data_IF_848677374819
#
_entry.id   IF_848677374819
#
_cell.length_a   1.000
_cell.length_b   1.000
_cell.length_c   1.000
_cell.angle_alpha   90.00
_cell.angle_beta   90.00
_cell.angle_gamma   90.00
#
_symmetry.space_group_name_H-M   'P 1'
#
loop_
_entity.id
_entity.type
_entity.pdbx_description
1 polymer ?
#
# COMPACT_ATOMS: atom_id res chain seq x y z
N UNK A 1 -33.14 -1.25 9.66
CA UNK A 1 -31.72 -1.94 8.78
C UNK A 1 -31.17 -0.37 8.81
N UNK A 2 -30.28 0.00 9.43
CA UNK A 2 -29.12 1.04 9.39
C UNK A 2 -27.53 0.62 8.76
N UNK A 3 -27.18 1.14 8.29
CA UNK A 3 -25.80 1.11 7.47
C UNK A 3 -25.08 0.43 8.30
N UNK A 4 -24.03 -0.06 8.05
CA UNK A 4 -23.01 -0.74 8.75
C UNK A 4 -21.99 0.46 8.75
N UNK A 5 -20.89 0.67 10.15
CA UNK A 5 -20.60 1.39 10.14
C UNK A 5 -18.83 1.01 9.91
N UNK A 6 -18.47 1.24 9.06
CA UNK A 6 -17.30 1.13 8.43
C UNK A 6 -16.02 2.09 8.88
N UNK A 7 -16.28 3.06 9.40
CA UNK A 7 -15.53 4.05 9.72
C UNK A 7 -15.19 4.72 11.44
N UNK A 8 -16.14 4.00 12.09
CA UNK A 8 -15.69 3.77 13.80
C UNK A 8 -14.88 2.70 14.35
N UNK A 9 -13.37 2.78 13.98
CA UNK A 9 -12.65 2.31 14.51
C UNK A 9 -11.14 2.94 15.00
N UNK A 10 -11.09 3.66 16.24
CA UNK A 10 -9.67 4.17 16.08
C UNK A 10 -8.80 3.62 16.93
N UNK A 11 -8.31 2.75 15.80
CA UNK A 11 -7.10 2.23 15.74
C UNK A 11 -6.00 2.74 14.88
N UNK A 12 -5.04 3.14 15.75
CA UNK A 12 -3.68 3.96 15.22
C UNK A 12 -2.95 2.75 14.19
N UNK A 13 -3.71 3.15 12.78
CA UNK A 13 -3.15 2.75 11.55
C UNK A 13 -1.89 2.37 11.13
N UNK A 14 -0.87 2.54 12.07
CA UNK A 14 0.65 2.10 12.21
C UNK A 14 1.12 2.40 13.51
N UNK A 15 0.88 1.00 14.26
CA UNK A 15 2.03 0.36 15.33
C UNK A 15 3.29 0.50 14.27
N UNK A 16 4.47 0.91 15.11
CA UNK A 16 6.01 1.48 14.75
C UNK A 16 6.18 -0.21 14.27
N UNK A 17 6.45 -0.35 12.55
CA UNK A 17 6.79 -1.48 11.94
C UNK A 17 7.85 -1.63 12.00
N UNK A 18 8.76 -2.59 13.47
CA UNK A 18 9.57 -2.99 13.65
C UNK A 18 10.47 -3.81 12.97
N UNK A 19 11.38 -3.76 11.84
CA UNK A 19 11.66 -4.36 10.39
C UNK A 19 12.25 -3.29 9.74
N UNK A 20 11.70 -2.23 9.19
CA UNK A 20 11.73 -1.33 8.07
C UNK A 20 12.84 -0.44 8.67
N UNK A 21 14.16 -0.03 7.42
CA UNK A 21 15.04 0.97 7.69
C UNK A 21 14.43 2.13 7.87
N UNK A 22 15.46 2.76 9.23
CA UNK A 22 14.71 4.47 9.74
C UNK A 22 14.57 5.22 8.59
N UNK A 23 15.00 5.08 7.48
CA UNK A 23 14.59 5.90 6.11
C UNK A 23 13.71 5.57 5.88
N UNK A 24 12.60 4.17 5.90
CA UNK A 24 11.61 3.98 5.55
C UNK A 24 10.64 4.49 6.40
N UNK A 25 10.40 4.48 7.66
CA UNK A 25 10.25 5.17 8.81
C UNK A 25 9.84 6.45 8.47
N UNK A 26 11.35 7.46 8.55
CA UNK A 26 11.33 8.84 8.26
C UNK A 26 10.45 9.29 7.09
N UNK A 27 10.17 8.42 6.24
CA UNK A 27 9.70 8.70 4.51
C UNK A 27 8.53 8.76 4.96
N UNK A 28 7.80 7.59 5.81
CA UNK A 28 6.46 7.26 5.88
C UNK A 28 5.65 8.35 7.39
N UNK A 29 6.87 8.81 8.19
CA UNK A 29 6.20 10.25 8.65
C UNK A 29 6.09 10.97 8.27
N UNK A 30 7.07 11.85 6.74
CA UNK A 30 6.43 12.95 6.06
C UNK A 30 5.58 12.47 5.15
N UNK A 31 4.69 11.54 4.66
CA UNK A 31 4.10 11.90 3.78
C UNK A 31 2.48 11.70 4.56
N UNK A 32 2.38 10.92 5.97
CA UNK A 32 1.46 10.66 6.86
C UNK A 32 0.10 12.06 7.09
N UNK A 33 0.67 13.67 7.25
CA UNK A 33 0.00 14.46 7.06
C UNK A 33 -0.89 14.37 5.60
N UNK A 34 -0.05 14.26 4.91
CA UNK A 34 -0.67 14.44 2.92
C UNK A 34 -1.63 13.29 2.71
N UNK A 35 -1.42 12.29 3.11
CA UNK A 35 -2.39 10.84 3.70
C UNK A 35 -3.86 11.18 4.21
N UNK A 36 -3.52 11.77 5.59
CA UNK A 36 -4.14 12.10 6.75
C UNK A 36 -5.33 13.36 6.03
N UNK A 37 -4.49 14.37 4.99
CA UNK A 37 -5.27 15.21 4.26
C UNK A 37 -5.97 14.57 2.98
N UNK A 38 -5.73 13.76 2.62
CA UNK A 38 -6.47 12.87 1.39
C UNK A 38 -8.09 12.45 2.12
N UNK A 39 -7.47 11.58 3.33
CA UNK A 39 -8.58 10.53 3.81
C UNK A 39 -9.71 11.91 4.44
N UNK A 40 -9.52 13.19 4.90
CA UNK A 40 -10.58 13.98 5.07
C UNK A 40 -11.18 14.95 4.25
N UNK A 41 -10.35 15.07 3.09
CA UNK A 41 -10.92 15.84 1.34
C UNK A 41 -11.70 14.43 1.02
N UNK A 42 -11.69 13.36 1.64
CA UNK A 42 -12.37 12.28 0.86
C UNK A 42 -13.98 12.11 1.40
N UNK A 43 -13.25 12.37 3.17
CA UNK A 43 -14.74 12.38 3.45
C UNK A 43 -15.25 13.31 3.86
N UNK A 44 -14.88 14.64 3.34
CA UNK A 44 -15.66 15.75 3.39
C UNK A 44 -16.42 15.89 1.93
N UNK A 45 -16.27 15.39 0.40
CA UNK A 45 -16.55 15.36 -0.11
C UNK A 45 -17.72 14.27 -0.65
N UNK A 46 -18.04 13.57 0.42
CA UNK A 46 -19.31 12.65 0.45
C UNK A 46 -20.41 13.11 2.14
N UNK A 47 -19.79 14.08 2.25
CA UNK A 47 -21.49 15.02 3.17
C UNK A 47 -21.49 16.31 2.49
N UNK A 48 -20.57 16.52 0.98
CA UNK A 48 -21.06 18.13 0.69
C UNK A 48 -22.04 18.10 -0.97
N UNK A 49 -22.53 18.75 -1.03
CA UNK A 49 -23.65 19.12 -2.01
C UNK A 49 -23.01 19.18 -3.07
N UNK A 50 -23.19 18.17 -3.80
CA UNK A 50 -22.97 18.03 -5.36
C UNK A 50 -23.00 19.93 -6.11
N UNK A 51 -21.96 20.34 -6.68
CA UNK A 51 -21.97 21.37 -7.28
C UNK A 51 -22.05 22.73 -6.43
N UNK A 52 -21.81 22.40 -4.82
CA UNK A 52 -21.40 24.01 -4.22
C UNK A 52 -19.83 24.48 -4.54
N UNK A 53 -19.65 25.13 -4.12
CA UNK A 53 -18.18 25.89 -4.34
C UNK A 53 -17.48 24.84 -3.12
N UNK A 54 -17.73 24.90 -2.00
CA UNK A 54 -17.22 23.69 -0.94
C UNK A 54 -16.49 22.61 -1.68
N UNK A 55 -17.94 21.98 -2.35
CA UNK A 55 -17.47 20.45 -2.91
C UNK A 55 -16.37 20.43 -4.18
N UNK A 56 -16.36 22.03 -4.96
CA UNK A 56 -15.46 21.70 -5.77
C UNK A 56 -13.91 22.14 -5.16
N UNK A 57 -14.06 23.01 -4.24
CA UNK A 57 -12.70 23.67 -3.69
C UNK A 57 -12.10 21.55 -3.12
N UNK A 58 -12.83 20.98 -2.62
CA UNK A 58 -12.68 19.70 -1.62
C UNK A 58 -12.01 18.91 -2.69
N UNK A 59 -12.48 18.79 -3.60
CA UNK A 59 -11.91 17.94 -4.95
C UNK A 59 -10.72 18.38 -5.72
N UNK A 60 -10.79 19.81 -5.85
CA UNK A 60 -9.47 20.83 -6.15
C UNK A 60 -8.37 19.90 -5.20
N UNK A 61 -8.60 20.77 -3.63
CA UNK A 61 -7.28 19.93 -2.68
C UNK A 61 -7.06 18.87 -2.78
N UNK A 62 -7.68 17.04 -2.68
CA UNK A 62 -7.56 16.06 -2.67
C UNK A 62 -7.28 15.92 -4.39
N UNK A 63 -7.47 16.60 -5.24
CA UNK A 63 -6.54 16.37 -6.82
C UNK A 63 -5.04 16.78 -5.89
N UNK A 64 -4.64 18.22 -5.48
CA UNK A 64 -3.70 18.38 -4.97
C UNK A 64 -2.97 17.50 -4.34
N UNK A 65 -3.42 16.66 -4.04
CA UNK A 65 -2.33 16.06 -2.26
C UNK A 65 -2.43 14.91 -3.22
N UNK A 66 -3.46 14.42 -3.90
CA UNK A 66 -2.63 13.20 -4.51
C UNK A 66 -1.65 13.05 -5.68
N UNK A 67 -1.82 14.48 -6.23
CA UNK A 67 -0.36 14.48 -6.90
C UNK A 67 0.63 14.60 -6.44
N UNK A 68 0.98 15.19 -5.19
CA UNK A 68 2.04 15.17 -4.26
C UNK A 68 2.30 14.13 -3.72
N UNK A 69 1.16 13.47 -3.52
CA UNK A 69 1.84 12.19 -2.92
C UNK A 69 2.27 11.15 -4.17
N UNK A 70 1.71 11.01 -5.30
CA UNK A 70 2.08 10.65 -6.12
C UNK A 70 3.46 10.87 -6.96
N UNK A 71 4.08 12.05 -7.09
CA UNK A 71 5.46 12.59 -7.13
C UNK A 71 6.59 11.96 -6.34
N UNK A 72 5.64 12.22 -4.66
CA UNK A 72 6.62 11.73 -3.71
C UNK A 72 7.08 9.95 -4.21
N UNK A 73 6.12 9.57 -4.15
CA UNK A 73 5.80 7.77 -4.65
C UNK A 73 7.32 7.77 -5.65
N UNK A 74 6.76 8.54 -6.62
CA UNK A 74 7.74 8.26 -7.69
C UNK A 74 9.43 8.91 -7.73
N UNK A 75 9.85 9.69 -6.49
CA UNK A 75 10.92 10.40 -6.29
C UNK A 75 11.34 8.83 -5.35
N UNK A 76 10.49 8.38 -4.24
CA UNK A 76 11.31 7.28 -3.69
C UNK A 76 11.40 6.29 -4.61
N UNK A 77 10.98 5.62 -5.70
CA UNK A 77 11.11 4.70 -6.55
C UNK A 77 12.40 4.72 -7.31
N UNK A 78 12.61 6.10 -7.66
CA UNK A 78 13.57 6.44 -8.94
C UNK A 78 15.14 6.20 -7.30
N UNK A 79 14.68 6.79 -6.16
CA UNK A 79 16.14 6.50 -5.35
C UNK A 79 16.03 4.80 -5.44
N UNK A 80 15.23 4.20 -4.63
CA UNK A 80 15.38 2.84 -4.55
C UNK A 80 15.91 1.79 -5.54
N UNK A 81 15.32 2.53 -6.81
CA UNK A 81 16.12 1.90 -8.45
C UNK A 81 17.52 2.60 -8.59
N UNK A 82 17.76 3.64 -8.16
CA UNK A 82 19.13 3.75 -8.43
C UNK A 82 20.02 3.52 -7.34
N UNK A 83 19.84 3.56 -6.23
CA UNK A 83 20.81 3.11 -4.86
C UNK A 83 20.65 2.11 -4.31
N UNK A 84 19.32 1.51 -4.42
CA UNK A 84 19.18 0.02 -3.24
C UNK A 84 18.87 -1.15 -3.80
N UNK A 85 18.63 -1.36 -5.15
CA UNK A 85 18.25 -2.39 -6.18
C UNK A 85 19.67 -2.95 -6.70
N UNK A 86 20.58 -1.98 -7.05
CA UNK A 86 21.88 -2.50 -6.99
C UNK A 86 22.74 -3.50 -6.12
N UNK A 87 22.51 -2.70 -4.84
CA UNK A 87 23.30 -3.05 -3.89
C UNK A 87 22.52 -4.65 -3.24
N UNK A 88 21.10 -4.61 -3.61
CA UNK A 88 20.70 -5.74 -3.24
C UNK A 88 20.98 -7.10 -4.37
N UNK A 89 20.75 -6.63 -5.60
CA UNK A 89 22.16 -7.30 -6.63
C UNK A 89 23.07 -7.89 -6.37
N UNK A 90 23.85 -7.00 -5.79
CA UNK A 90 25.25 -6.79 -5.74
C UNK A 90 25.68 -8.13 -4.21
N UNK A 91 24.60 -8.28 -3.59
CA UNK A 91 24.68 -9.40 -2.09
C UNK A 91 24.61 -10.47 -2.44
N UNK A 92 24.36 -11.08 -3.83
CA UNK A 92 24.62 -12.19 -4.74
C UNK A 92 23.76 -13.66 -3.53
N UNK A 93 22.20 -13.26 -3.11
CA UNK A 93 21.91 -14.13 -2.23
C UNK A 93 21.69 -14.84 -3.08
N UNK A 94 21.93 -16.25 -2.48
CA UNK A 94 21.35 -17.48 -2.55
C UNK A 94 19.71 -18.21 -2.86
N UNK A 95 19.31 -18.85 -3.44
CA UNK A 95 18.27 -19.26 -3.57
C UNK A 95 17.03 -19.36 -2.81
N UNK A 96 17.85 -20.09 -1.42
CA UNK A 96 17.18 -20.12 0.19
C UNK A 96 17.04 -18.95 0.34
N UNK A 97 17.82 -18.06 0.81
CA UNK A 97 18.13 -16.73 0.69
C UNK A 97 16.98 -16.05 0.15
N UNK A 98 16.78 -16.13 -1.13
CA UNK A 98 15.74 -14.86 -1.50
C UNK A 98 14.23 -15.25 -0.89
N UNK A 99 14.34 -16.91 -1.27
CA UNK A 99 12.31 -17.38 -0.74
C UNK A 99 12.53 -17.01 0.51
N UNK A 100 13.02 -17.16 1.59
CA UNK A 100 13.11 -16.56 3.01
C UNK A 100 12.82 -15.24 2.77
N UNK A 101 13.82 -14.35 2.22
CA UNK A 101 13.17 -12.88 2.39
C UNK A 101 11.68 -12.81 1.56
N UNK A 102 11.31 -13.60 0.58
CA UNK A 102 10.01 -13.54 -0.50
C UNK A 102 8.85 -13.88 0.75
N UNK A 103 9.33 -15.32 1.99
CA UNK A 103 8.41 -14.97 2.44
C UNK A 103 8.40 -14.29 3.57
N UNK A 104 9.02 -13.79 3.81
CA UNK A 104 8.60 -12.29 5.09
C UNK A 104 7.85 -11.20 4.46
N UNK A 105 8.46 -11.10 3.29
CA UNK A 105 7.65 -9.46 2.54
C UNK A 105 6.43 -10.16 2.34
N UNK A 106 5.68 -11.11 1.94
CA UNK A 106 4.53 -12.12 2.06
C UNK A 106 3.98 -11.79 3.68
N UNK A 107 4.38 -12.77 4.55
CA UNK A 107 4.26 -12.24 5.43
C UNK A 107 3.49 -11.13 6.16
N UNK A 108 4.15 -9.87 5.93
CA UNK A 108 4.51 -8.37 6.70
C UNK A 108 3.03 -8.03 5.34
N UNK A 109 2.61 -8.20 4.44
CA UNK A 109 1.67 -7.98 3.62
C UNK A 109 0.38 -8.44 3.79
N UNK A 110 0.25 -9.44 3.74
CA UNK A 110 -0.85 -10.23 4.46
C UNK A 110 -1.10 -9.52 6.06
N UNK A 111 -0.34 -9.58 7.26
CA UNK A 111 -0.29 -8.78 8.40
C UNK A 111 -0.85 -7.27 8.62
N UNK A 112 -0.39 -6.63 6.94
CA UNK A 112 -0.62 -5.21 7.55
C UNK A 112 -1.95 -5.02 6.33
N UNK A 113 -2.13 -4.89 5.32
CA UNK A 113 -2.98 -4.82 4.14
C UNK A 113 -3.74 -5.74 3.57
N UNK A 114 -3.84 -7.19 4.13
CA UNK A 114 -4.74 -8.25 3.67
C UNK A 114 -6.21 -7.79 3.18
N UNK A 115 -6.79 -7.07 3.79
CA UNK A 115 -8.19 -6.82 3.41
C UNK A 115 -8.10 -5.20 1.92
N UNK A 116 -6.97 -4.83 1.76
CA UNK A 116 -6.75 -4.29 0.58
C UNK A 116 -6.04 -4.91 -0.63
N UNK A 117 -6.13 -6.05 -0.26
CA UNK A 117 -5.15 -6.78 -1.19
C UNK A 117 -5.93 -7.34 -2.65
N UNK A 118 -7.55 -7.15 -2.88
CA UNK A 118 -8.28 -7.39 -3.99
C UNK A 118 -7.87 -6.02 -5.36
N UNK A 119 -7.95 -4.78 -4.16
CA UNK A 119 -7.60 -3.25 -4.94
C UNK A 119 -6.28 -3.85 -5.13
N UNK A 120 -5.24 -3.61 -4.21
CA UNK A 120 -3.93 -3.56 -4.88
C UNK A 120 -3.80 -4.64 -6.27
N UNK A 121 -4.54 -5.79 -6.15
CA UNK A 121 -4.08 -6.96 -7.38
C UNK A 121 -4.68 -5.78 -8.77
N UNK A 122 -6.19 -5.74 -8.75
CA UNK A 122 -6.94 -4.67 -9.51
C UNK A 122 -6.38 -3.36 -9.99
N UNK A 123 -5.22 -2.96 -9.44
CA UNK A 123 -5.12 -1.42 -9.67
C UNK A 123 -3.45 -1.78 -10.75
N UNK A 124 -2.74 -2.68 -10.51
CA UNK A 124 -1.73 -3.06 -11.16
C UNK A 124 -2.92 -3.69 -13.09
N UNK A 125 -1.36 -3.09 -13.75
CA UNK A 125 -1.53 -3.86 -14.97
C UNK A 125 -1.55 -5.30 -14.88
N UNK A 126 -2.53 -5.88 -16.15
CA UNK A 126 -2.70 -7.37 -16.12
C UNK A 126 -1.17 -8.09 -16.24
N UNK A 127 -0.65 -7.89 -16.72
CA UNK A 127 0.67 -8.34 -16.65
C UNK A 127 1.63 -8.61 -15.46
N UNK A 128 1.45 -7.37 -15.02
CA UNK A 128 2.20 -7.05 -13.32
C UNK A 128 1.27 -7.95 -12.52
N UNK A 129 0.14 -7.30 -12.35
CA UNK A 129 -0.53 -8.66 -11.45
C UNK A 129 -0.30 -10.20 -11.74
N UNK A 130 -0.19 -10.40 -12.50
CA UNK A 130 0.33 -11.82 -13.43
C UNK A 130 1.54 -12.13 -12.08
N UNK A 131 2.60 -11.67 -12.62
CA UNK A 131 4.11 -11.53 -11.92
C UNK A 131 3.86 -11.85 -10.32
N UNK A 132 3.07 -10.90 -10.26
CA UNK A 132 3.00 -10.77 -8.66
C UNK A 132 1.91 -11.96 -8.10
N UNK A 133 1.15 -12.71 -8.73
CA UNK A 133 0.25 -13.92 -8.37
C UNK A 133 1.73 -15.03 -8.51
N UNK A 134 2.28 -15.08 -9.54
CA UNK A 134 3.60 -16.22 -9.39
C UNK A 134 4.55 -15.83 -8.72
N UNK A 135 4.93 -14.69 -7.49
CA UNK A 135 5.62 -14.66 -6.77
C UNK A 135 4.98 -15.17 -5.47
N UNK A 136 3.49 -15.00 -5.10
CA UNK A 136 2.58 -15.72 -4.26
C UNK A 136 2.55 -16.76 -4.41
N UNK A 137 2.50 -17.37 -5.51
CA UNK A 137 2.59 -19.21 -5.75
C UNK A 137 3.76 -19.85 -5.18
N UNK A 138 4.84 -18.63 -5.65
CA UNK A 138 5.93 -19.72 -5.07
C UNK A 138 6.39 -19.60 -3.48
N UNK A 139 5.34 -19.04 -3.07
CA UNK A 139 5.77 -19.41 -1.65
C UNK A 139 5.36 -21.06 -1.14
N UNK A 140 6.39 -21.71 -0.63
CA UNK A 140 6.64 -22.94 0.50
C UNK A 140 5.50 -22.97 0.81
N UNK A 141 4.88 -21.92 1.69
CA UNK A 141 3.97 -22.09 2.21
C UNK A 141 2.05 -21.88 1.80
N UNK A 142 1.79 -23.43 1.65
CA UNK A 142 0.81 -23.63 0.44
C UNK A 142 -1.30 -22.90 1.11
N UNK A 143 -0.88 -22.45 2.44
CA UNK A 143 -1.87 -22.02 3.10
C UNK A 143 -2.45 -20.58 3.65
N UNK A 144 -0.81 -20.25 3.43
CA UNK A 144 -0.97 -18.64 2.83
C UNK A 144 -1.31 -18.04 1.50
N UNK A 145 -0.36 -19.29 0.47
CA UNK A 145 -1.24 -18.57 -0.67
C UNK A 145 -2.84 -19.11 -0.70
N UNK A 146 -3.03 -20.28 -0.18
CA UNK A 146 -4.77 -19.87 -0.40
C UNK A 146 -5.75 -18.87 0.24
N UNK A 147 -5.13 -18.52 1.48
CA UNK A 147 -5.69 -17.26 2.24
C UNK A 147 -5.35 -16.32 1.33
N UNK A 148 -4.35 -15.60 0.33
CA UNK A 148 -4.03 -14.65 -0.30
C UNK A 148 -4.89 -14.36 -1.34
N UNK A 149 -5.13 -16.23 -2.62
CA UNK A 149 -5.49 -15.98 -3.26
C UNK A 149 -7.27 -15.95 -3.12
N UNK A 150 -7.76 -16.45 -2.05
CA UNK A 150 -9.14 -16.24 -1.54
C UNK A 150 -9.62 -15.06 -1.18
N UNK A 151 -8.42 -14.17 -1.04
CA UNK A 151 -8.62 -12.27 -0.60
C UNK A 151 -8.86 -11.80 -1.85
N UNK A 152 -8.51 -11.93 -2.48
CA UNK A 152 -9.12 -12.02 -4.26
C UNK A 152 -10.31 -11.63 -4.91
N UNK A 153 -11.01 -12.47 -4.45
CA UNK A 153 -12.33 -12.93 -4.78
C UNK A 153 -13.50 -12.50 -3.56
N UNK A 154 -13.19 -12.20 -2.45
CA UNK A 154 -14.24 -11.72 -1.51
C UNK A 154 -14.25 -10.35 -1.57
#
# INVERSE_FOLDING_TARGET
>A
MRPSTLFDKPHSFFGSVVGLSKAANEEHARDLPIMNGIKEDIKSIGVLDSGSRDYHEALCNLSTRLKTLQDHCKEHFEEEERELLPLMEATELSREQQEKVLEQCLDVMQGTHSHLFHFFIEALLPQDAMHYLDLVIQSSNKERVASMLCMIIE
#
